data_IF_852724073603
#
_entry.id   IF_852724073603
#
_cell.length_a   1.000
_cell.length_b   1.000
_cell.length_c   1.000
_cell.angle_alpha   90.00
_cell.angle_beta   90.00
_cell.angle_gamma   90.00
#
_symmetry.space_group_name_H-M   'P 1'
#
loop_
_entity.id
_entity.type
_entity.pdbx_description
1 polymer ?
#
# COMPACT_ATOMS: atom_id res chain seq x y z
N UNK A 1 -21.00 -5.73 -0.66
CA UNK A 1 -20.41 -5.00 -1.31
C UNK A 1 -18.75 -5.81 -0.29
N UNK A 2 -18.13 -7.16 -1.06
CA UNK A 2 -17.38 -7.70 0.13
C UNK A 2 -16.56 -8.79 -1.29
N UNK A 3 -16.08 -8.82 -1.81
CA UNK A 3 -15.50 -9.29 -3.34
C UNK A 3 -13.77 -9.59 -3.58
N UNK A 4 -13.29 -8.56 -3.65
CA UNK A 4 -12.22 -8.88 -4.61
C UNK A 4 -10.46 -9.18 -3.67
N UNK A 5 -10.49 -9.28 -2.57
CA UNK A 5 -9.61 -9.78 -1.87
C UNK A 5 -9.33 -11.20 -2.30
N UNK A 6 -10.44 -11.99 -1.95
CA UNK A 6 -10.68 -13.22 -2.80
C UNK A 6 -9.63 -13.76 -3.45
N UNK A 7 -9.35 -13.64 -4.74
CA UNK A 7 -8.00 -13.34 -5.86
C UNK A 7 -6.92 -14.31 -4.72
N UNK A 8 -6.15 -13.25 -4.06
CA UNK A 8 -5.24 -13.10 -3.39
C UNK A 8 -5.15 -14.70 -2.43
N UNK A 9 -6.10 -14.90 -1.70
CA UNK A 9 -6.31 -16.25 -1.28
C UNK A 9 -6.19 -17.07 -2.22
N UNK A 10 -6.75 -17.37 -3.38
CA UNK A 10 -7.11 -18.61 -4.72
C UNK A 10 -6.23 -18.65 -5.16
N UNK A 11 -5.72 -17.74 -4.90
CA UNK A 11 -3.87 -17.68 -6.19
C UNK A 11 -2.79 -17.46 -5.75
N UNK A 12 -2.30 -18.15 -4.48
CA UNK A 12 -1.09 -18.12 -3.63
C UNK A 12 0.02 -18.27 -3.99
N UNK A 13 0.15 -19.03 -5.22
CA UNK A 13 1.33 -19.60 -6.06
C UNK A 13 1.75 -18.13 -6.95
N UNK A 14 0.91 -17.43 -7.43
CA UNK A 14 1.39 -15.80 -7.85
C UNK A 14 2.12 -15.07 -7.07
N UNK A 15 2.13 -15.00 -5.79
CA UNK A 15 2.14 -14.57 -5.22
C UNK A 15 3.75 -15.39 -4.07
N UNK A 16 4.24 -16.61 -4.64
CA UNK A 16 5.17 -17.15 -4.37
C UNK A 16 5.72 -17.69 -5.54
N UNK A 17 5.59 -17.04 -7.27
CA UNK A 17 6.50 -18.01 -7.91
C UNK A 17 7.72 -16.91 -7.79
N UNK A 18 8.67 -17.89 -7.70
CA UNK A 18 10.46 -17.57 -6.93
C UNK A 18 10.72 -18.00 -8.37
N UNK A 19 10.76 -18.55 -9.53
CA UNK A 19 11.72 -19.13 -10.36
C UNK A 19 12.06 -20.58 -9.68
N UNK A 20 11.48 -21.44 -8.87
CA UNK A 20 11.89 -22.84 -8.47
C UNK A 20 13.12 -22.69 -6.88
N UNK A 21 13.09 -21.47 -6.77
CA UNK A 21 14.07 -21.15 -5.36
C UNK A 21 13.26 -20.90 -4.21
N UNK A 22 13.47 -22.14 -3.21
CA UNK A 22 13.17 -22.30 -1.91
C UNK A 22 13.19 -21.10 -1.07
N UNK A 23 14.39 -20.18 -0.72
CA UNK A 23 15.02 -19.01 -0.12
C UNK A 23 15.05 -18.15 -0.68
N UNK A 24 14.06 -16.79 -0.02
CA UNK A 24 14.25 -15.50 -0.64
C UNK A 24 15.70 -15.10 -0.58
N UNK A 25 15.98 -14.61 -1.56
CA UNK A 25 17.46 -13.76 -1.17
C UNK A 25 17.24 -12.15 -2.01
N UNK A 26 18.26 -11.72 -1.85
CA UNK A 26 17.57 -9.90 -2.43
C UNK A 26 17.89 -9.62 -3.84
N UNK A 27 18.11 -10.64 -4.52
CA UNK A 27 18.01 -10.48 -6.02
C UNK A 27 16.61 -11.02 -6.56
N UNK A 28 16.27 -12.33 -6.05
CA UNK A 28 14.65 -12.77 -6.27
C UNK A 28 13.54 -12.15 -6.02
N UNK A 29 13.64 -11.68 -4.79
CA UNK A 29 12.76 -10.64 -4.74
C UNK A 29 12.65 -9.73 -4.81
N UNK A 30 13.05 -9.19 -5.94
CA UNK A 30 12.79 -8.02 -6.99
C UNK A 30 12.07 -8.78 -8.48
N UNK A 31 12.46 -9.85 -8.42
CA UNK A 31 11.29 -10.54 -9.61
C UNK A 31 9.64 -10.97 -9.34
N UNK A 32 9.55 -10.80 -7.62
CA UNK A 32 8.56 -11.13 -7.44
C UNK A 32 7.02 -9.93 -7.96
N UNK A 33 6.85 -9.74 -8.98
CA UNK A 33 6.38 -8.22 -9.61
C UNK A 33 4.89 -8.64 -9.11
N UNK A 34 4.27 -9.65 -9.19
CA UNK A 34 2.39 -9.46 -8.68
C UNK A 34 2.31 -9.31 -7.24
N UNK A 35 3.44 -9.92 -6.35
CA UNK A 35 3.58 -9.23 -4.94
C UNK A 35 3.58 -7.93 -4.95
N UNK A 36 4.72 -7.32 -5.80
CA UNK A 36 4.75 -5.70 -5.84
C UNK A 36 3.59 -4.98 -6.23
N UNK A 37 2.93 -5.47 -6.86
CA UNK A 37 1.24 -5.10 -7.57
C UNK A 37 0.18 -5.08 -6.31
N UNK A 38 0.73 -6.13 -5.50
CA UNK A 38 0.00 -6.19 -4.09
C UNK A 38 -0.15 -5.33 -3.39
N UNK A 39 0.84 -5.51 -2.90
CA UNK A 39 1.62 -4.47 -1.63
C UNK A 39 1.21 -2.96 -2.12
N UNK A 40 1.70 -2.75 -3.39
CA UNK A 40 1.34 -1.50 -4.16
C UNK A 40 -0.17 -1.00 -3.95
N UNK A 41 -1.04 -1.51 -4.25
CA UNK A 41 -2.22 -1.74 -4.46
C UNK A 41 -3.02 -1.88 -2.42
N UNK A 42 -2.50 -2.16 -1.71
CA UNK A 42 -2.21 -2.01 -0.33
C UNK A 42 -2.12 -1.05 -0.17
N UNK A 43 -0.78 -0.36 0.05
CA UNK A 43 -0.63 0.73 0.41
C UNK A 43 -1.13 1.95 -0.10
N UNK A 44 -2.23 1.65 -1.51
CA UNK A 44 -2.90 2.77 -1.82
C UNK A 44 -4.10 2.63 -1.34
N UNK A 45 -4.67 1.44 -0.89
CA UNK A 45 -5.84 1.67 -0.27
C UNK A 45 -6.00 1.79 1.24
N UNK A 46 -4.76 1.36 1.66
CA UNK A 46 -4.25 1.75 3.33
C UNK A 46 -3.20 2.15 3.54
N UNK A 47 -2.97 3.52 3.23
CA UNK A 47 -1.46 3.93 3.79
C UNK A 47 -1.10 4.45 5.12
N UNK A 48 -0.07 3.99 5.67
CA UNK A 48 -0.50 3.98 7.43
C UNK A 48 0.03 5.41 7.51
N UNK A 49 0.72 5.88 6.60
CA UNK A 49 0.62 7.83 6.90
C UNK A 49 -0.38 7.98 5.95
N UNK A 50 -1.58 8.21 6.09
CA UNK A 50 -2.59 8.84 5.39
C UNK A 50 -3.04 10.06 5.50
N UNK A 51 -1.99 11.41 6.00
CA UNK A 51 -1.57 12.17 5.29
C UNK A 51 -0.41 13.07 5.62
N UNK A 52 0.38 14.33 5.28
CA UNK A 52 2.01 14.71 5.26
C UNK A 52 1.40 16.49 6.04
N UNK A 53 2.00 16.84 6.36
CA UNK A 53 1.72 18.36 6.46
C UNK A 53 2.85 19.30 6.69
N UNK A 54 2.95 20.45 6.28
CA UNK A 54 4.09 21.30 6.60
C UNK A 54 3.77 22.50 6.40
N UNK A 55 4.54 23.48 7.44
CA UNK A 55 4.42 24.40 7.86
C UNK A 55 5.36 25.25 6.68
N UNK A 56 4.49 26.90 6.42
CA UNK A 56 5.37 28.12 5.30
C UNK A 56 5.72 28.36 6.25
N UNK A 57 7.58 28.22 6.05
CA UNK A 57 8.24 29.20 7.09
C UNK A 57 8.17 30.83 6.65
N UNK A 58 7.54 30.86 5.64
CA UNK A 58 7.65 32.46 4.94
C UNK A 58 6.56 32.24 3.76
N UNK A 59 5.84 33.46 3.65
CA UNK A 59 4.91 34.29 2.74
C UNK A 59 5.59 33.41 1.40
N UNK A 60 4.23 33.04 0.69
CA UNK A 60 5.38 32.08 -0.84
C UNK A 60 3.60 32.09 -1.60
N UNK A 61 3.95 31.94 -2.65
CA UNK A 61 2.79 31.63 -4.13
C UNK A 61 3.37 30.25 -4.55
N UNK A 62 2.13 29.24 -4.47
CA UNK A 62 2.55 28.46 -5.34
C UNK A 62 1.44 28.16 -6.07
N UNK A 63 1.36 27.76 -7.30
CA UNK A 63 0.34 27.92 -7.94
C UNK A 63 -0.70 29.28 -8.35
N UNK A 64 0.01 30.57 -8.07
CA UNK A 64 -0.58 31.53 -8.11
C UNK A 64 -1.48 31.92 -6.68
N UNK A 65 -1.35 30.80 -5.73
CA UNK A 65 -2.14 30.89 -4.52
C UNK A 65 -0.91 31.18 -3.41
N UNK A 66 -1.43 32.37 -2.52
CA UNK A 66 -0.66 33.11 -1.93
C UNK A 66 -0.97 32.40 -0.62
N UNK A 67 -0.06 31.94 0.22
CA UNK A 67 0.37 31.17 1.38
C UNK A 67 0.92 31.79 2.79
N UNK A 68 0.41 32.41 3.70
CA UNK A 68 1.08 33.33 4.37
C UNK A 68 1.85 32.22 5.48
N UNK A 69 3.29 32.95 6.06
CA UNK A 69 4.12 32.22 6.76
C UNK A 69 2.95 31.92 7.94
N UNK A 70 3.26 30.78 8.79
CA UNK A 70 3.00 29.91 9.68
C UNK A 70 2.21 28.77 9.18
N UNK A 71 1.14 28.88 8.07
CA UNK A 71 0.33 28.47 7.58
C UNK A 71 0.34 26.80 7.55
N UNK A 72 -0.03 26.05 8.14
CA UNK A 72 -0.11 24.22 7.72
C UNK A 72 -0.60 24.29 6.66
N UNK A 73 -0.37 23.62 5.37
CA UNK A 73 -0.60 23.00 4.59
C UNK A 73 -0.53 21.13 4.40
N UNK A 74 -1.59 20.64 4.47
CA UNK A 74 -1.88 19.14 4.74
C UNK A 74 -1.96 18.77 3.56
N UNK A 75 -0.90 17.49 2.90
CA UNK A 75 -1.43 16.64 1.64
C UNK A 75 -2.77 15.22 2.35
N UNK A 76 -3.62 15.41 1.66
CA UNK A 76 -4.24 14.37 1.99
C UNK A 76 -4.66 12.92 1.33
N UNK A 77 -3.63 12.32 1.43
CA UNK A 77 -2.81 11.03 0.98
C UNK A 77 -4.44 10.00 0.80
N UNK A 78 -4.47 9.79 2.32
CA UNK A 78 -5.73 9.25 2.23
C UNK A 78 -6.86 8.89 1.04
N UNK A 79 -7.07 10.77 0.99
CA UNK A 79 -8.41 11.13 0.20
C UNK A 79 -7.81 11.00 -1.56
N UNK A 80 -6.16 11.57 -1.63
CA UNK A 80 -5.73 11.10 -2.97
C UNK A 80 -5.48 10.07 -3.86
N UNK A 81 -5.48 9.23 -2.37
CA UNK A 81 -5.66 7.67 -3.34
C UNK A 81 -6.76 6.76 -3.26
N UNK A 82 -8.17 7.79 -2.94
CA UNK A 82 -9.55 7.08 -3.23
C UNK A 82 -10.32 8.33 -4.24
N UNK A 83 -9.34 8.97 -4.82
CA UNK A 83 -9.82 10.47 -5.74
C UNK A 83 -10.47 9.12 -6.90
N UNK A 84 -11.71 9.41 -7.98
CA UNK A 84 -12.08 7.98 -8.69
C UNK A 84 -12.02 8.98 -10.02
N UNK A 85 -11.25 10.01 -10.17
CA UNK A 85 -10.78 10.85 -11.83
C UNK A 85 -9.03 10.77 -11.58
N UNK A 86 -8.20 9.94 -10.24
CA UNK A 86 -6.88 9.47 -10.63
C UNK A 86 -7.20 7.78 -10.65
N UNK A 87 -7.76 7.16 -9.83
CA UNK A 87 -8.17 6.02 -9.87
C UNK A 87 -9.69 4.86 -9.73
N UNK A 88 -9.53 4.97 -10.86
CA UNK A 88 -11.34 4.49 -11.55
C UNK A 88 -11.43 3.20 -10.25
N UNK A 89 -12.53 3.63 -9.75
CA UNK A 89 -13.14 2.46 -9.31
C UNK A 89 -12.42 2.29 -7.94
N UNK A 90 -12.04 2.84 -7.01
CA UNK A 90 -11.13 3.30 -6.22
C UNK A 90 -10.94 2.44 -5.02
N UNK A 91 -12.22 1.92 -4.82
CA UNK A 91 -12.58 0.48 -3.56
C UNK A 91 -12.37 -0.47 -3.84
N UNK A 92 -12.27 -1.14 -5.30
CA UNK A 92 -12.18 -2.15 -5.77
C UNK A 92 -10.14 -2.30 -5.13
N UNK A 93 -10.47 -3.26 -4.62
CA UNK A 93 -8.79 -3.90 -5.14
C UNK A 93 -8.25 -4.71 -6.49
N UNK A 94 -7.59 -4.13 -7.18
CA UNK A 94 -7.09 -4.27 -8.22
C UNK A 94 -5.43 -3.73 -8.41
N UNK A 95 -4.93 -4.92 -8.34
CA UNK A 95 -3.08 -5.07 -8.17
C UNK A 95 -2.97 -4.32 -9.92
N UNK A 96 -3.34 -4.89 -11.09
CA UNK A 96 -3.09 -4.74 -12.11
C UNK A 96 -2.78 -3.22 -12.35
N UNK A 97 -3.46 -2.14 -11.34
CA UNK A 97 -3.28 -0.69 -11.48
C UNK A 97 -1.32 -0.62 -11.48
N UNK A 98 -0.70 -1.47 -10.58
CA UNK A 98 0.55 -0.82 -10.65
C UNK A 98 1.48 -2.44 -11.38
N UNK A 99 0.91 -2.17 -12.89
CA UNK A 99 2.11 -2.68 -13.75
C UNK A 99 2.96 -1.73 -14.19
N UNK A 100 3.97 -2.01 -14.74
CA UNK A 100 5.02 -1.03 -15.26
C UNK A 100 4.42 0.04 -16.08
N UNK A 101 3.89 -0.28 -17.20
CA UNK A 101 2.90 0.47 -18.22
C UNK A 101 2.07 1.85 -17.00
N UNK A 102 1.21 0.88 -16.39
CA UNK A 102 -0.41 1.69 -16.01
C UNK A 102 1.08 2.70 -14.98
N UNK A 103 1.92 2.56 -13.97
CA UNK A 103 2.96 3.21 -13.18
C UNK A 103 3.54 4.39 -14.10
N UNK A 104 3.76 4.18 -15.39
CA UNK A 104 4.64 5.15 -16.19
C UNK A 104 3.58 6.39 -16.16
N UNK A 105 2.52 5.75 -16.97
CA UNK A 105 1.49 6.33 -17.50
C UNK A 105 0.61 7.78 -16.14
N UNK A 106 0.76 6.92 -14.75
CA UNK A 106 0.41 7.96 -13.87
C UNK A 106 0.98 8.93 -13.20
N UNK A 107 0.31 10.13 -13.30
CA UNK A 107 1.18 11.18 -12.15
C UNK A 107 2.06 10.91 -10.90
N UNK A 108 3.33 11.67 -11.18
CA UNK A 108 4.02 11.22 -10.11
C UNK A 108 4.06 11.19 -8.61
N UNK A 109 2.72 12.23 -8.48
CA UNK A 109 2.33 12.72 -7.31
C UNK A 109 0.99 12.07 -6.97
N UNK A 110 0.25 11.35 -7.78
CA UNK A 110 -0.87 10.33 -7.44
C UNK A 110 -0.88 9.17 -6.53
N UNK A 111 0.61 9.14 -6.44
CA UNK A 111 0.73 7.85 -5.35
C UNK A 111 1.86 7.94 -3.95
N UNK A 112 1.48 8.29 -3.32
CA UNK A 112 2.52 8.56 -2.22
C UNK A 112 2.29 7.71 -1.18
N UNK A 113 2.51 6.41 -0.74
CA UNK A 113 2.59 5.92 0.84
C UNK A 113 3.64 6.42 1.18
N UNK A 114 4.56 6.24 0.86
CA UNK A 114 6.21 6.49 1.73
C UNK A 114 6.09 8.50 1.15
N UNK A 115 5.52 9.37 0.96
CA UNK A 115 5.57 10.64 0.56
C UNK A 115 6.10 10.86 -0.34
N UNK A 116 6.87 12.08 -0.79
CA UNK A 116 8.06 12.13 -1.65
C UNK A 116 8.83 13.55 -1.29
N UNK A 117 9.83 13.93 -2.15
CA UNK A 117 10.62 15.39 -2.11
C UNK A 117 11.78 14.34 -0.85
N UNK A 118 12.54 15.82 -0.14
CA UNK A 118 13.69 15.07 0.57
C UNK A 118 13.30 14.96 1.81
N UNK A 119 11.97 14.49 2.18
CA UNK A 119 11.59 14.29 3.63
C UNK A 119 10.83 12.79 3.37
N UNK A 120 10.77 12.60 2.33
CA UNK A 120 9.85 10.92 1.88
C UNK A 120 11.06 9.95 2.75
N UNK A 121 9.77 8.95 2.80
CA UNK A 121 10.17 7.60 3.94
C UNK A 121 11.77 6.81 3.44
N UNK A 122 12.78 7.50 4.68
CA UNK A 122 14.12 7.13 4.16
C UNK A 122 14.22 5.53 4.35
N UNK A 123 13.11 4.80 5.18
CA UNK A 123 13.38 3.46 5.14
C UNK A 123 12.51 2.51 4.24
N UNK A 124 11.79 3.28 3.23
CA UNK A 124 10.71 2.84 1.91
C UNK A 124 11.39 1.73 1.32
N UNK A 125 12.78 1.56 1.01
CA UNK A 125 13.40 -0.13 0.37
C UNK A 125 13.50 -0.77 0.94
N UNK A 126 13.91 -0.25 2.25
CA UNK A 126 13.97 -1.86 3.41
C UNK A 126 12.37 -2.22 3.60
N UNK A 127 11.60 -1.32 4.54
CA UNK A 127 10.15 -1.71 4.18
C UNK A 127 9.76 -2.45 3.49
N UNK A 128 10.10 -2.48 2.11
CA UNK A 128 8.85 -3.19 0.74
C UNK A 128 9.83 -4.71 0.95
N UNK A 129 11.32 -4.52 0.96
CA UNK A 129 12.13 -5.60 1.24
C UNK A 129 11.90 -6.86 2.50
N UNK A 130 11.47 -6.33 3.33
CA UNK A 130 11.04 -7.13 4.62
C UNK A 130 10.00 -7.95 4.37
N UNK A 131 8.99 -6.74 4.20
CA UNK A 131 7.23 -6.90 3.36
C UNK A 131 8.00 -7.93 2.58
N UNK A 132 8.21 -8.50 1.35
CA UNK A 132 8.39 -9.16 0.62
C UNK A 132 9.06 -10.54 1.01
N UNK A 133 10.09 -10.48 1.72
CA UNK A 133 10.47 -11.61 2.38
C UNK A 133 9.63 -12.35 3.18
N UNK A 134 9.22 -11.71 3.94
CA UNK A 134 8.34 -12.18 5.20
C UNK A 134 7.05 -12.65 4.34
N UNK A 135 6.81 -12.06 3.50
CA UNK A 135 5.07 -12.63 2.87
C UNK A 135 5.52 -14.05 2.34
N UNK A 136 6.64 -13.71 1.58
CA UNK A 136 6.80 -14.93 0.55
C UNK A 136 7.87 -16.19 1.76
N UNK A 137 7.79 -16.02 2.55
CA UNK A 137 8.18 -16.88 3.65
C UNK A 137 6.82 -17.39 4.35
N UNK A 138 5.99 -16.91 4.74
CA UNK A 138 4.85 -17.42 5.21
C UNK A 138 3.97 -17.53 4.31
N UNK A 139 4.06 -17.47 2.93
CA UNK A 139 2.54 -17.99 2.53
C UNK A 139 3.43 -19.10 1.71
N UNK A 140 5.06 -19.62 1.53
CA UNK A 140 5.37 -20.91 1.36
C UNK A 140 5.15 -21.86 2.52
N UNK A 141 5.11 -21.65 3.98
CA UNK A 141 4.83 -22.50 4.93
C UNK A 141 3.02 -22.70 4.87
N UNK A 142 1.98 -21.76 4.79
CA UNK A 142 1.13 -21.18 5.66
C UNK A 142 -0.32 -20.80 4.21
N UNK A 143 -1.42 -21.40 4.95
CA UNK A 143 -2.46 -20.54 3.76
C UNK A 143 -3.30 -20.19 5.14
N UNK A 144 -3.47 -18.85 4.81
CA UNK A 144 -4.93 -18.27 5.49
C UNK A 144 -5.87 -18.69 5.21
N UNK A 145 -6.97 -18.35 6.27
CA UNK A 145 -8.50 -18.56 5.85
C UNK A 145 -8.98 -17.67 6.93
N UNK A 146 -10.86 -17.19 6.41
CA UNK A 146 -11.21 -16.51 8.01
C UNK A 146 -11.50 -17.71 8.72
N UNK A 147 -11.83 -16.73 9.66
CA UNK A 147 -12.62 -17.38 11.00
C UNK A 147 -13.12 -16.60 11.41
N UNK A 148 -14.58 -17.30 12.33
CA UNK A 148 -15.34 -16.12 12.51
C UNK A 148 -14.97 -15.14 13.60
N UNK A 149 -14.05 -14.39 14.05
CA UNK A 149 -13.54 -13.13 14.36
C UNK A 149 -13.05 -12.69 13.33
N UNK A 150 -13.05 -12.82 11.98
CA UNK A 150 -12.51 -12.15 10.94
C UNK A 150 -13.68 -11.09 10.74
N UNK A 151 -13.98 -9.63 10.41
CA UNK A 151 -13.96 -9.03 10.56
C UNK A 151 -14.21 -8.13 8.90
N UNK A 152 -15.76 -8.34 8.37
CA UNK A 152 -15.73 -7.94 6.93
C UNK A 152 -17.07 -6.91 6.92
N UNK A 153 -16.49 -5.71 6.11
CA UNK A 153 -15.46 -5.24 6.21
C UNK A 153 -14.59 -4.62 7.27
N UNK A 154 -13.16 -4.73 6.80
CA UNK A 154 -11.98 -4.01 7.80
C UNK A 154 -12.66 -2.83 8.53
N UNK A 155 -12.80 -2.42 9.80
CA UNK A 155 -12.93 -0.95 10.42
C UNK A 155 -11.67 -0.66 10.64
N UNK A 156 -11.39 0.59 10.22
CA UNK A 156 -9.91 1.34 9.98
C UNK A 156 -10.23 2.47 11.24
N UNK A 157 -8.92 2.56 11.77
CA UNK A 157 -9.06 3.70 12.90
C UNK A 157 -7.83 4.98 12.31
N UNK A 158 -7.91 6.21 12.46
CA UNK A 158 -7.05 7.01 12.11
C UNK A 158 -6.58 7.70 12.58
N UNK A 159 -6.02 7.44 13.67
CA UNK A 159 -5.09 8.47 14.37
C UNK A 159 -3.69 8.56 14.84
N UNK A 160 -2.86 8.12 14.77
CA UNK A 160 -1.51 8.11 14.35
C UNK A 160 -1.10 7.83 13.72
N UNK A 161 -1.76 6.67 12.56
CA UNK A 161 -1.05 5.80 11.19
C UNK A 161 -3.13 5.07 11.40
N UNK A 162 -2.97 5.03 10.48
CA UNK A 162 -3.89 4.29 9.92
C UNK A 162 -3.97 2.49 10.10
N UNK A 163 -4.69 1.71 10.73
CA UNK A 163 -5.07 0.61 11.23
C UNK A 163 -6.19 -0.08 11.43
N UNK A 164 -6.20 -0.74 11.71
CA UNK A 164 -7.38 -1.90 12.21
C UNK A 164 -8.32 -1.23 13.16
N UNK A 165 -9.26 -1.05 13.71
CA UNK A 165 -9.90 -0.65 15.00
C UNK A 165 -9.67 -2.03 16.20
N UNK A 166 -9.78 -3.18 15.96
CA UNK A 166 -10.22 -4.64 16.78
C UNK A 166 -8.89 -5.04 16.12
N UNK A 167 -8.12 -4.87 15.44
CA UNK A 167 -7.08 -6.13 14.54
C UNK A 167 -7.53 -6.92 13.92
N UNK A 168 -7.07 -8.01 12.80
CA UNK A 168 -7.26 -8.16 12.23
C UNK A 168 -7.10 -9.83 12.46
N UNK A 169 -8.06 -10.51 12.84
CA UNK A 169 -8.26 -12.13 13.01
C UNK A 169 -8.48 -12.70 12.06
N UNK A 170 -7.30 -13.88 11.79
CA UNK A 170 -7.46 -15.04 10.64
C UNK A 170 -6.68 -16.39 10.81
N UNK A 171 -7.51 -17.36 10.57
CA UNK A 171 -6.55 -18.58 10.92
C UNK A 171 -5.57 -18.90 9.86
N UNK A 172 -4.47 -19.28 10.54
CA UNK A 172 -3.25 -19.56 9.48
C UNK A 172 -3.40 -21.77 9.82
N UNK A 173 -3.22 -22.03 8.71
CA UNK A 173 -3.06 -22.98 8.23
C UNK A 173 -1.67 -23.62 7.63
N UNK A 174 -1.15 -24.74 7.86
CA UNK A 174 -0.22 -25.20 7.25
C UNK A 174 -0.38 -25.31 5.93
N UNK A 175 0.24 -25.33 4.45
CA UNK A 175 0.03 -25.95 3.29
C UNK A 175 0.43 -27.63 3.63
#
# INVERSE_FOLDING_TARGET
>A
MATDYWRLLLHPDLLTQNNGQDIPDYQNVHELLFLDMVISETLRMYPPAFRFTREAAKDCLVLKQYIPAGAVIEIAVGHLHHNPSIWPEPEKFLPERFTAQAKQQRHPFSYLPFGAGPRSCIAARLALMEIKITFLRILQKFKFQMCPETQIPLQLKSQGTLGPINGVYIKIVSR
#
